data_IF_189353830172
#
_entry.id   IF_189353830172
#
_cell.length_a   1.000
_cell.length_b   1.000
_cell.length_c   1.000
_cell.angle_alpha   90.00
_cell.angle_beta   90.00
_cell.angle_gamma   90.00
#
_symmetry.space_group_name_H-M   'P 1'
#
loop_
_entity.id
_entity.type
_entity.pdbx_description
1 polymer ?
#
# COMPACT_ATOMS: atom_id res chain seq x y z
N UNK A 1 9.94 -0.40 9.63
CA UNK A 1 9.35 -1.71 9.22
C UNK A 1 8.79 -1.79 7.12
N UNK A 2 9.05 -3.07 6.88
CA UNK A 2 8.73 -2.97 5.52
C UNK A 2 7.33 -3.50 4.78
N UNK A 3 6.29 -3.10 4.54
CA UNK A 3 4.96 -3.80 4.16
C UNK A 3 5.62 -4.56 2.79
N UNK A 4 5.44 -5.87 2.89
CA UNK A 4 5.65 -6.44 1.89
C UNK A 4 4.18 -6.61 1.04
N UNK A 5 4.33 -5.89 -0.22
CA UNK A 5 3.28 -6.21 -1.37
C UNK A 5 3.12 -6.94 -2.05
N UNK A 6 4.36 -7.56 -2.59
CA UNK A 6 4.39 -8.38 -3.40
C UNK A 6 5.30 -9.89 -3.68
N UNK A 7 5.55 -10.21 -4.27
CA UNK A 7 6.74 -11.34 -3.99
C UNK A 7 8.27 -10.69 -3.66
N UNK A 8 8.50 -10.40 -4.22
CA UNK A 8 9.92 -9.48 -3.90
C UNK A 8 9.70 -7.64 -3.61
N UNK A 9 8.99 -7.19 -3.45
CA UNK A 9 8.16 -5.86 -3.04
C UNK A 9 7.87 -5.55 -2.03
N UNK A 10 8.92 -4.60 -1.23
CA UNK A 10 8.47 -4.45 0.06
C UNK A 10 8.83 -2.60 -0.37
N UNK A 11 7.54 -2.08 0.77
CA UNK A 11 7.66 -0.53 0.57
C UNK A 11 7.47 -0.54 2.59
N UNK A 12 8.42 0.90 2.96
CA UNK A 12 8.40 1.09 3.91
C UNK A 12 7.15 1.55 4.55
N UNK A 13 6.38 1.23 5.64
CA UNK A 13 5.01 1.45 6.37
C UNK A 13 4.36 2.65 6.63
N UNK A 14 5.52 3.49 7.10
CA UNK A 14 5.30 4.99 7.09
C UNK A 14 5.04 6.05 6.20
N UNK A 15 5.66 5.22 4.84
CA UNK A 15 5.26 6.20 3.28
C UNK A 15 4.03 5.92 3.16
N UNK A 16 3.43 4.75 3.93
CA UNK A 16 1.72 4.45 3.37
C UNK A 16 0.55 5.28 4.24
N UNK A 17 -0.26 5.82 2.74
CA UNK A 17 -1.09 6.83 3.46
C UNK A 17 -3.06 5.97 3.26
N UNK A 18 -2.59 4.92 2.32
CA UNK A 18 -4.10 3.99 2.47
C UNK A 18 -3.85 3.18 1.65
N UNK A 19 -4.26 2.25 2.01
CA UNK A 19 -4.68 0.50 1.12
C UNK A 19 -6.18 0.51 0.73
N UNK A 20 -6.55 0.02 -1.04
CA UNK A 20 -7.34 0.33 -1.66
C UNK A 20 -7.61 -0.72 -2.44
N UNK A 21 -8.82 -1.13 -2.64
CA UNK A 21 -9.05 -2.67 -2.85
C UNK A 21 -9.74 -2.01 -4.41
N UNK A 22 -9.24 -2.54 -5.37
CA UNK A 22 -9.28 -1.93 -7.07
C UNK A 22 -10.63 -2.16 -7.57
N UNK A 23 -11.06 -3.49 -6.64
CA UNK A 23 -12.82 -4.09 -7.26
C UNK A 23 -13.33 -3.34 -7.23
N UNK A 24 -13.65 -2.37 -5.85
CA UNK A 24 -14.69 -1.27 -5.47
C UNK A 24 -14.83 -0.31 -5.35
N UNK A 25 -13.06 0.49 -5.66
CA UNK A 25 -12.82 1.86 -5.54
C UNK A 25 -12.74 2.42 -7.45
N UNK A 26 -12.13 1.43 -7.87
CA UNK A 26 -12.24 1.65 -9.57
C UNK A 26 -13.22 2.09 -10.49
N UNK A 27 -14.51 1.71 -9.39
CA UNK A 27 -15.97 1.81 -9.82
C UNK A 27 -15.99 3.26 -9.96
N UNK A 28 -15.26 3.53 -9.42
CA UNK A 28 -15.72 5.61 -8.84
C UNK A 28 -14.76 6.31 -10.11
N UNK A 29 -15.76 7.22 -10.69
CA UNK A 29 -14.85 7.61 -11.55
C UNK A 29 -14.27 8.50 -11.18
N UNK A 30 -14.00 9.19 -10.40
CA UNK A 30 -12.64 10.01 -9.53
C UNK A 30 -11.48 9.24 -9.02
N UNK A 31 -11.55 8.15 -8.53
CA UNK A 31 -10.52 7.08 -8.32
C UNK A 31 -10.00 6.96 -9.80
N UNK A 32 -10.55 6.73 -10.44
CA UNK A 32 -10.11 6.34 -11.81
C UNK A 32 -9.47 7.15 -12.51
N UNK A 33 -10.16 8.23 -12.65
CA UNK A 33 -8.83 10.02 -12.77
C UNK A 33 -7.91 9.94 -12.33
N UNK A 34 -7.90 9.91 -10.93
CA UNK A 34 -7.01 9.82 -10.08
C UNK A 34 -5.61 8.91 -10.46
N UNK A 35 -5.67 7.58 -10.76
CA UNK A 35 -4.98 6.50 -10.84
C UNK A 35 -4.67 6.69 -12.36
N UNK A 36 -5.28 7.29 -13.58
CA UNK A 36 -4.94 7.66 -14.96
C UNK A 36 -3.70 8.80 -14.42
N UNK A 37 -4.16 10.06 -13.82
CA UNK A 37 -3.51 11.07 -14.08
C UNK A 37 -1.73 10.47 -12.89
N UNK A 38 -1.78 9.61 -12.33
CA UNK A 38 -0.75 9.36 -11.51
C UNK A 38 -0.02 8.30 -12.47
N UNK A 39 -0.46 7.70 -12.96
CA UNK A 39 -0.07 6.88 -14.05
C UNK A 39 0.65 7.83 -15.33
N UNK A 40 -0.11 8.38 -15.67
CA UNK A 40 0.67 9.48 -16.60
C UNK A 40 2.18 10.43 -16.11
N UNK A 41 1.87 10.48 -15.02
CA UNK A 41 3.02 10.85 -14.42
C UNK A 41 4.27 10.25 -14.00
N UNK A 42 4.30 9.17 -13.95
CA UNK A 42 5.21 8.06 -13.75
C UNK A 42 4.96 8.11 -12.56
N UNK A 43 4.29 7.91 -11.79
CA UNK A 43 3.94 7.68 -10.13
C UNK A 43 3.47 6.10 -10.06
N UNK A 44 2.93 4.95 -10.95
CA UNK A 44 2.38 4.07 -10.57
C UNK A 44 3.48 2.86 -10.87
N UNK A 45 3.54 2.66 -9.96
CA UNK A 45 4.84 0.90 -10.01
C UNK A 45 3.79 -0.18 -9.48
N UNK A 46 3.71 -0.96 -10.83
CA UNK A 46 3.07 -2.52 -10.74
C UNK A 46 4.00 -3.71 -10.11
N UNK A 47 3.62 -3.78 -8.98
CA UNK A 47 4.48 -5.12 -8.01
C UNK A 47 3.33 -5.83 -8.14
N UNK A 48 2.41 -6.61 -8.94
CA UNK A 48 1.72 -7.36 -8.99
C UNK A 48 2.22 -8.01 -10.42
N UNK A 49 2.67 -9.65 -10.19
CA UNK A 49 3.08 -10.73 -10.95
C UNK A 49 1.81 -11.32 -12.19
N UNK A 50 0.48 -10.70 -11.68
CA UNK A 50 -0.87 -10.93 -12.63
C UNK A 50 -1.81 -10.13 -12.58
N UNK A 51 -2.87 -10.31 -12.45
CA UNK A 51 -3.75 -9.14 -12.38
C UNK A 51 -4.00 -8.79 -10.81
N UNK A 52 -3.34 -6.97 -10.69
CA UNK A 52 -3.68 -6.62 -9.72
C UNK A 52 -5.31 -6.42 -8.72
N UNK A 53 -5.11 -6.94 -7.38
CA UNK A 53 -6.48 -7.17 -6.61
C UNK A 53 -6.57 -5.97 -5.42
N UNK A 54 -5.16 -5.05 -5.46
CA UNK A 54 -5.35 -3.48 -4.31
C UNK A 54 -4.28 -2.35 -5.05
N UNK A 55 -4.64 -1.61 -4.51
CA UNK A 55 -3.50 -0.35 -4.85
C UNK A 55 -2.83 0.22 -3.46
N UNK A 56 -1.80 0.71 -2.99
CA UNK A 56 -1.35 1.32 -1.89
C UNK A 56 -1.07 2.91 -2.49
N UNK A 57 -1.81 3.91 -1.79
CA UNK A 57 -1.22 4.92 -1.89
C UNK A 57 0.05 5.49 -1.23
N UNK A 58 0.96 6.34 -1.15
CA UNK A 58 2.08 6.35 -0.64
C UNK A 58 2.60 7.80 -0.78
N UNK A 59 3.07 8.23 0.35
CA UNK A 59 3.67 9.83 -0.12
C UNK A 59 5.43 9.41 0.30
N UNK A 60 6.22 9.52 -0.51
CA UNK A 60 7.91 9.91 -0.48
C UNK A 60 8.25 10.85 -0.68
N UNK A 61 8.64 11.72 0.39
CA UNK A 61 9.79 13.30 -0.35
C UNK A 61 8.42 14.22 -0.76
N UNK A 62 7.26 14.39 -0.38
CA UNK A 62 6.01 14.66 -0.80
C UNK A 62 5.59 14.80 -1.92
N UNK A 63 5.90 13.56 -2.76
CA UNK A 63 5.44 13.44 -3.83
C UNK A 63 4.30 12.09 -3.69
N UNK A 64 3.03 12.04 -4.08
CA UNK A 64 2.39 10.77 -4.14
C UNK A 64 3.12 9.95 -5.10
N UNK A 65 2.61 8.43 -4.43
CA UNK A 65 3.48 6.69 -4.78
C UNK A 65 2.32 6.33 -4.95
N UNK A 66 2.21 5.19 -5.99
CA UNK A 66 1.20 4.24 -6.26
C UNK A 66 2.11 3.21 -6.53
N UNK A 67 1.13 2.19 -5.74
CA UNK A 67 1.74 0.67 -6.03
C UNK A 67 0.41 0.13 -6.08
N UNK A 68 0.81 -0.81 -6.85
CA UNK A 68 -0.44 -2.49 -7.49
C UNK A 68 0.07 -2.80 -7.12
N UNK A 69 -0.75 -4.01 -6.18
CA UNK A 69 -0.56 -5.31 -5.89
C UNK A 69 -1.23 -6.68 -6.36
N UNK A 70 -1.20 -7.64 -6.24
CA UNK A 70 -1.80 -8.72 -6.21
C UNK A 70 -1.98 -9.36 -5.33
N UNK A 71 -1.51 -9.00 -4.00
CA UNK A 71 -2.02 -8.97 -2.60
C UNK A 71 -3.74 -8.33 -2.67
N UNK A 72 -4.95 -9.01 -1.94
CA UNK A 72 -5.79 -8.01 -1.82
C UNK A 72 -5.95 -6.90 -0.57
N UNK A 73 -6.37 -6.31 -0.69
CA UNK A 73 -6.29 -4.79 0.18
C UNK A 73 -6.51 -5.25 1.88
N UNK A 74 -7.45 -6.33 2.23
CA UNK A 74 -7.78 -6.97 3.34
C UNK A 74 -6.35 -7.80 3.78
N UNK A 75 -5.45 -8.52 3.17
CA UNK A 75 -4.21 -8.71 3.28
C UNK A 75 -3.53 -7.48 3.87
N UNK A 76 -3.54 -6.77 3.29
CA UNK A 76 -2.24 -5.85 3.22
C UNK A 76 -2.36 -5.21 4.57
N UNK A 77 -4.02 -4.61 5.00
CA UNK A 77 -4.25 -4.53 6.04
C UNK A 77 -3.69 -5.20 7.37
N UNK A 78 -3.61 -6.71 7.23
CA UNK A 78 -3.55 -7.46 8.11
C UNK A 78 -1.97 -7.34 8.46
N UNK A 79 -1.42 -7.27 7.73
CA UNK A 79 0.34 -7.15 7.53
C UNK A 79 0.06 -5.69 8.18
N UNK A 80 -0.15 -4.48 7.95
CA UNK A 80 0.05 -3.36 8.42
C UNK A 80 -0.35 -3.39 10.05
N UNK A 81 -1.28 -4.26 10.46
CA UNK A 81 -1.85 -4.72 12.29
C UNK A 81 -1.00 -5.24 12.87
N UNK A 82 -0.65 -6.20 11.97
CA UNK A 82 0.40 -7.39 12.46
C UNK A 82 1.61 -6.14 13.22
N UNK A 83 2.27 -5.53 11.84
CA UNK A 83 3.38 -5.18 11.99
C UNK A 83 3.14 -3.61 13.68
N UNK A 84 2.48 -3.08 13.41
CA UNK A 84 1.69 -1.77 14.52
C UNK A 84 1.52 -2.94 15.93
N UNK A 85 1.16 -3.44 16.04
CA UNK A 85 0.67 -4.59 17.43
C UNK A 85 2.38 -4.97 17.85
N UNK A 86 3.58 -5.47 16.73
CA UNK A 86 4.91 -6.22 17.40
C UNK A 86 5.20 -4.94 17.32
N UNK A 87 5.26 -3.67 17.00
CA UNK A 87 6.25 -2.07 17.68
C UNK A 87 5.33 -2.26 19.40
N UNK A 88 4.02 -2.01 19.21
CA UNK A 88 3.65 -1.79 20.35
C UNK A 88 3.88 -2.28 21.37
N UNK A 89 3.99 -3.87 21.32
CA UNK A 89 4.63 -4.94 21.93
C UNK A 89 6.11 -5.11 22.68
N UNK A 90 7.38 -4.67 21.36
CA UNK A 90 8.66 -4.35 21.45
C UNK A 90 8.67 -2.77 22.61
N UNK A 91 8.04 -1.95 22.31
CA UNK A 91 7.59 -0.96 23.28
C UNK A 91 7.58 -0.75 24.56
N UNK A 92 6.73 -1.82 24.67
CA UNK A 92 6.09 -2.13 26.37
C UNK A 92 7.40 -3.31 26.94
N UNK A 93 8.27 -3.83 26.29
CA UNK A 93 9.06 -4.38 26.78
C UNK A 93 10.05 -3.88 27.25
N UNK A 94 10.49 -2.95 26.23
CA UNK A 94 11.46 -1.80 26.90
C UNK A 94 10.91 -0.75 27.83
N UNK A 95 10.35 -0.59 28.06
CA UNK A 95 9.74 0.18 29.26
C UNK A 95 9.38 -0.82 30.87
N UNK A 96 9.89 -1.97 30.20
CA UNK A 96 9.61 -2.83 31.46
C UNK A 96 11.22 -3.29 32.16
#
# INVERSE_FOLDING_TARGET
MYLNIGKTAVIPEETVIGIFDLDTTTQSFLTREFLAAEERGGAVTNAAEDIPNSFILCEEKKAAKVYLSQSTSRTLSKRMNQMEEERRTKWRKSMN
#
